data_IF_533451038592
#
_entry.id   IF_533451038592
#
_cell.length_a   1.000
_cell.length_b   1.000
_cell.length_c   1.000
_cell.angle_alpha   90.00
_cell.angle_beta   90.00
_cell.angle_gamma   90.00
#
_symmetry.space_group_name_H-M   'P 1'
#
loop_
_entity.id
_entity.type
_entity.pdbx_description
1 polymer ?
#
# COMPACT_ATOMS: atom_id res chain seq x y z
N UNK A 1 -1.04 2.67 -9.63
CA UNK A 1 -0.52 1.98 -8.45
C UNK A 1 -1.57 1.42 -8.34
N UNK A 2 -1.61 0.42 -6.82
CA UNK A 2 -2.51 -0.31 -6.59
C UNK A 2 -2.26 -0.17 -4.38
N UNK A 3 -3.16 0.26 -3.87
CA UNK A 3 -3.43 -0.45 -2.57
C UNK A 3 -4.17 -1.59 -2.35
N UNK A 4 -3.13 -2.27 -1.03
CA UNK A 4 -3.67 -3.55 -1.06
C UNK A 4 -4.13 -3.49 0.09
N UNK A 5 -5.40 -4.59 1.20
CA UNK A 5 -5.17 -4.89 2.07
C UNK A 5 -4.22 -5.54 2.78
N UNK A 6 -3.64 -4.94 3.77
CA UNK A 6 -3.00 -5.61 4.95
C UNK A 6 -2.52 -6.90 5.40
N UNK A 7 -3.95 -7.71 4.98
CA UNK A 7 -3.50 -8.97 5.76
C UNK A 7 -4.73 -10.16 4.37
N UNK A 8 -4.95 -9.23 3.77
CA UNK A 8 -5.08 -9.91 2.47
C UNK A 8 -4.95 -9.18 1.07
N UNK A 9 -3.67 -9.65 0.44
CA UNK A 9 -2.67 -9.17 -0.76
C UNK A 9 -3.70 -9.33 -2.30
N UNK A 10 -4.43 -10.31 -2.02
CA UNK A 10 -5.64 -10.37 -3.10
C UNK A 10 -6.59 -9.34 -3.05
N UNK A 11 -6.58 -8.42 -2.39
CA UNK A 11 -7.59 -7.18 -1.51
C UNK A 11 -7.56 -5.97 -2.28
N UNK A 12 -8.17 -5.02 -3.12
CA UNK A 12 -7.62 -4.05 -2.85
C UNK A 12 -8.72 -3.44 -2.30
N UNK A 13 -8.19 -2.22 -1.83
CA UNK A 13 -8.96 -1.25 -1.19
C UNK A 13 -9.52 0.25 -1.91
N UNK A 14 -10.63 0.59 -1.22
CA UNK A 14 -11.01 1.76 -1.77
C UNK A 14 -9.84 2.87 -1.70
N UNK A 15 -10.31 3.90 -2.47
CA UNK A 15 -9.35 5.14 -2.36
C UNK A 15 -9.68 6.00 -0.79
N UNK A 16 -8.90 6.41 -0.41
CA UNK A 16 -8.89 7.27 0.77
C UNK A 16 -8.47 6.33 2.27
N UNK A 17 -8.52 4.69 1.71
CA UNK A 17 -8.16 3.72 2.63
C UNK A 17 -6.51 3.58 2.97
N UNK A 18 -5.92 3.19 3.87
CA UNK A 18 -4.46 2.77 4.10
C UNK A 18 -4.59 1.61 3.96
N UNK A 19 -3.43 0.71 2.99
CA UNK A 19 -3.27 -0.54 2.92
C UNK A 19 -1.73 -0.91 2.60
N UNK A 20 -1.12 -1.64 1.99
CA UNK A 20 0.18 -1.83 1.35
C UNK A 20 0.59 -1.51 -0.21
N UNK A 21 1.35 -0.82 -0.66
CA UNK A 21 1.41 0.12 -1.59
C UNK A 21 1.80 -1.07 -2.32
N UNK A 22 1.20 -0.99 -3.75
CA UNK A 22 1.64 -2.07 -5.10
C UNK A 22 2.51 -1.13 -5.99
N UNK A 23 3.41 -0.98 -7.04
CA UNK A 23 3.88 -0.12 -7.80
C UNK A 23 3.88 -1.09 -8.89
N UNK A 24 3.67 -0.93 -9.95
CA UNK A 24 3.44 -1.48 -11.35
C UNK A 24 4.05 -0.09 -12.27
N UNK A 25 5.15 -0.74 -12.66
CA UNK A 25 5.93 0.07 -13.81
C UNK A 25 5.66 -0.41 -15.12
N UNK A 26 4.98 0.39 -15.88
CA UNK A 26 4.05 -0.41 -17.25
C UNK A 26 5.42 -0.10 -18.89
N UNK A 27 6.64 0.93 -18.08
CA UNK A 27 7.52 0.68 -19.12
C UNK A 27 8.94 -0.24 -19.09
N UNK A 28 8.40 -0.69 -17.72
CA UNK A 28 10.15 -1.71 -17.27
C UNK A 28 10.10 -2.72 -17.99
N UNK A 29 11.24 -2.91 -18.99
CA UNK A 29 10.99 -4.33 -19.83
C UNK A 29 11.96 -5.15 -18.99
N UNK A 30 13.00 -4.64 -18.51
CA UNK A 30 14.42 -5.27 -18.35
C UNK A 30 14.77 -6.18 -16.86
N UNK A 31 13.48 -5.66 -15.91
CA UNK A 31 13.79 -5.80 -14.82
C UNK A 31 12.80 -6.37 -14.05
N UNK A 32 12.37 -5.78 -12.75
CA UNK A 32 10.83 -6.19 -11.59
C UNK A 32 9.97 -5.20 -12.09
N UNK A 33 8.81 -5.51 -12.94
CA UNK A 33 7.79 -4.19 -13.18
C UNK A 33 6.91 -4.09 -12.15
N UNK A 34 6.67 -5.08 -11.21
CA UNK A 34 5.69 -4.88 -10.23
C UNK A 34 6.27 -5.33 -8.63
N UNK A 35 6.75 -4.42 -7.74
CA UNK A 35 6.93 -4.01 -6.57
C UNK A 35 6.16 -3.94 -5.68
N UNK A 36 5.67 -5.33 -4.82
CA UNK A 36 4.96 -5.09 -3.81
C UNK A 36 6.40 -4.79 -2.42
N UNK A 37 5.90 -3.50 -2.26
CA UNK A 37 6.59 -2.66 -1.24
C UNK A 37 6.13 -3.23 0.14
N UNK A 38 7.24 -2.88 1.46
CA UNK A 38 6.40 -2.84 3.19
C UNK A 38 6.33 -1.70 3.30
N UNK A 39 5.80 -0.53 2.56
CA UNK A 39 5.15 0.64 2.80
C UNK A 39 3.79 0.46 2.95
N UNK A 40 3.19 1.13 4.10
CA UNK A 40 1.58 1.78 3.64
C UNK A 40 1.61 2.90 3.47
N UNK A 41 0.51 3.00 2.64
CA UNK A 41 0.14 4.21 2.10
C UNK A 41 -1.37 3.64 1.56
N UNK A 42 -2.00 5.15 1.24
CA UNK A 42 -3.18 5.53 0.83
C UNK A 42 -3.41 6.52 -0.45
N UNK A 43 -4.48 6.41 -1.31
CA UNK A 43 -4.42 7.03 -2.97
C UNK A 43 -5.37 8.12 -2.20
N UNK A 44 -5.43 9.16 -2.34
CA UNK A 44 -6.30 10.18 -2.14
C UNK A 44 -7.68 10.10 -3.26
N UNK A 45 -8.59 10.96 -2.01
CA UNK A 45 -9.91 10.55 -2.83
C UNK A 45 -10.56 11.60 -4.20
N UNK A 46 -9.75 13.13 -3.42
CA UNK A 46 -10.37 14.28 -3.81
C UNK A 46 -9.66 14.42 -5.61
N UNK A 47 -9.22 13.78 -5.98
CA UNK A 47 -8.17 13.51 -7.41
C UNK A 47 -8.30 12.89 -8.65
N UNK A 48 -8.52 12.72 -9.85
CA UNK A 48 -8.20 11.61 -10.81
C UNK A 48 -6.82 11.52 -11.10
N UNK A 49 -5.94 11.95 -10.26
CA UNK A 49 -4.19 11.86 -10.55
C UNK A 49 -4.32 10.68 -9.79
N UNK A 50 -3.32 10.03 -9.55
CA UNK A 50 -2.66 8.82 -8.93
C UNK A 50 -1.42 9.44 -7.78
N UNK A 51 -2.23 10.32 -7.04
CA UNK A 51 -1.75 11.11 -5.79
C UNK A 51 -1.82 10.05 -4.61
N UNK A 52 -0.83 10.05 -4.39
CA UNK A 52 -0.89 8.77 -3.00
C UNK A 52 0.09 9.55 -2.01
N UNK A 53 -0.07 9.30 -0.54
CA UNK A 53 0.80 9.12 0.70
C UNK A 53 1.56 8.07 1.19
N UNK A 54 2.46 7.94 1.23
CA UNK A 54 3.14 7.48 2.50
C UNK A 54 3.12 7.31 3.32
N UNK A 55 2.31 6.31 4.51
CA UNK A 55 2.16 6.67 5.59
C UNK A 55 3.59 6.12 6.65
N UNK A 56 4.07 5.16 6.15
CA UNK A 56 5.69 4.90 7.09
C UNK A 56 5.96 3.10 6.40
N UNK A 57 6.63 2.41 7.26
CA UNK A 57 6.99 1.12 6.60
C UNK A 57 5.98 -0.16 7.77
N UNK A 58 5.59 -0.56 7.37
CA UNK A 58 5.07 -1.94 7.90
C UNK A 58 6.12 -2.76 8.76
N UNK A 59 7.18 -2.68 8.40
CA UNK A 59 8.38 -3.46 9.16
C UNK A 59 8.64 -2.51 9.74
N UNK A 60 8.57 -3.40 11.51
CA UNK A 60 9.51 -2.32 12.37
C UNK A 60 8.64 -1.46 13.33
N UNK A 61 6.92 -0.61 13.03
CA UNK A 61 5.99 0.18 13.67
C UNK A 61 5.72 -0.03 14.51
N UNK A 62 4.85 -1.59 14.41
CA UNK A 62 4.54 -2.63 14.82
C UNK A 62 5.05 -3.26 16.42
N UNK A 63 5.91 -3.30 16.64
CA UNK A 63 6.89 -3.74 17.37
C UNK A 63 6.73 -3.01 19.15
N UNK A 64 6.41 -2.19 18.70
CA UNK A 64 6.26 -0.79 20.03
C UNK A 64 5.04 -0.10 20.14
N UNK A 65 3.88 -0.39 19.42
CA UNK A 65 2.68 0.38 19.36
C UNK A 65 1.20 -0.37 18.99
N UNK A 66 0.68 -1.51 20.00
CA UNK A 66 -0.41 -2.59 19.29
C UNK A 66 -0.83 -2.49 18.16
N UNK A 67 -1.04 -3.37 17.68
CA UNK A 67 -2.54 -3.78 16.96
C UNK A 67 -2.64 -4.90 17.07
N UNK A 68 -3.25 -5.35 18.67
CA UNK A 68 -3.65 -6.65 19.06
C UNK A 68 -5.72 -6.65 18.78
N UNK A 69 -5.88 -6.43 18.02
CA UNK A 69 -7.60 -6.82 17.26
C UNK A 69 -7.35 -7.86 15.93
N UNK A 70 -7.18 -8.92 16.46
CA UNK A 70 -7.92 -9.90 16.02
C UNK A 70 -9.05 -10.10 16.60
N UNK A 71 -10.21 -9.54 16.24
CA UNK A 71 -11.61 -10.16 16.35
C UNK A 71 -12.43 -11.24 15.28
#
# INVERSE_FOLDING_TARGET
MIVRDVSDPGTEVKRGRTGRLQIIDLANIDSCSFLATSDLGSLRDETDSCDFEVLGRFDHAEVRGCNLLTV
#
